data_IF_185929927297
#
_entry.id   IF_185929927297
#
_cell.length_a   1.000
_cell.length_b   1.000
_cell.length_c   1.000
_cell.angle_alpha   90.00
_cell.angle_beta   90.00
_cell.angle_gamma   90.00
#
_symmetry.space_group_name_H-M   'P 1'
#
loop_
_entity.id
_entity.type
_entity.pdbx_description
1 polymer ?
#
# COMPACT_ATOMS: atom_id res chain seq x y z
N UNK A 1 24.10 -3.15 -24.44
CA UNK A 1 23.08 -2.83 -23.92
C UNK A 1 22.33 -3.24 -23.00
N UNK A 2 22.33 -3.05 -21.89
CA UNK A 2 21.63 -3.61 -20.20
C UNK A 2 20.33 -2.70 -20.65
N UNK A 3 19.09 -3.93 -20.89
CA UNK A 3 17.49 -3.48 -20.78
C UNK A 3 17.50 -2.94 -19.57
N UNK A 4 16.80 -1.95 -19.92
CA UNK A 4 16.62 -1.30 -18.25
C UNK A 4 15.78 -2.01 -17.89
N UNK A 5 16.41 -2.34 -15.70
CA UNK A 5 15.41 -2.99 -15.08
C UNK A 5 14.60 -2.36 -14.94
N UNK A 6 13.20 -2.92 -15.82
CA UNK A 6 11.61 -2.50 -15.38
C UNK A 6 11.17 -3.36 -14.25
N UNK A 7 11.56 -4.20 -14.51
CA UNK A 7 10.90 -5.48 -13.16
C UNK A 7 11.76 -5.50 -12.17
N UNK A 8 11.42 -5.98 -10.57
CA UNK A 8 12.23 -6.21 -9.48
C UNK A 8 11.00 -7.47 -9.10
N UNK A 9 12.21 -8.95 -9.02
CA UNK A 9 11.59 -9.94 -8.49
C UNK A 9 12.34 -10.28 -7.20
N UNK A 10 11.38 -10.74 -6.35
CA UNK A 10 12.36 -11.10 -4.85
C UNK A 10 11.64 -11.89 -4.30
N UNK A 11 12.13 -12.47 -3.52
CA UNK A 11 11.42 -13.79 -2.43
C UNK A 11 11.51 -12.90 -1.15
N UNK A 12 10.13 -12.65 -0.02
CA UNK A 12 10.08 -12.09 0.66
C UNK A 12 10.86 -13.01 1.95
N UNK A 13 11.56 -12.93 2.65
CA UNK A 13 12.04 -13.93 3.61
C UNK A 13 11.08 -14.14 4.69
N UNK A 14 10.05 -13.44 5.47
CA UNK A 14 9.14 -14.03 6.32
C UNK A 14 8.20 -14.96 5.78
N UNK A 15 7.74 -14.81 4.58
CA UNK A 15 7.05 -15.91 3.83
C UNK A 15 7.18 -16.66 2.41
N UNK A 16 8.17 -16.28 2.49
CA UNK A 16 8.97 -17.77 0.86
C UNK A 16 8.08 -17.01 -0.36
N UNK A 17 7.13 -16.47 -0.62
CA UNK A 17 6.27 -15.56 -1.54
C UNK A 17 6.99 -14.62 -2.37
N UNK A 18 6.92 -15.28 -3.56
CA UNK A 18 8.27 -14.39 -4.84
C UNK A 18 7.10 -13.39 -5.54
N UNK A 19 7.89 -12.18 -5.29
CA UNK A 19 7.14 -10.66 -5.36
C UNK A 19 7.51 -9.97 -6.39
N UNK A 20 6.93 -9.69 -7.94
CA UNK A 20 7.09 -9.25 -8.92
C UNK A 20 6.75 -7.75 -8.92
N UNK A 21 7.68 -6.58 -8.78
CA UNK A 21 7.20 -5.47 -8.98
C UNK A 21 7.57 -4.44 -10.26
N UNK A 22 6.32 -3.80 -11.00
CA UNK A 22 7.05 -3.36 -12.22
C UNK A 22 7.61 -2.20 -11.36
N UNK A 23 9.13 -1.31 -11.93
CA UNK A 23 9.52 -0.32 -11.37
C UNK A 23 9.08 0.87 -11.91
N UNK A 24 8.50 1.93 -11.71
CA UNK A 24 8.24 3.14 -12.09
C UNK A 24 9.12 4.02 -12.07
N UNK A 25 8.86 4.97 -12.83
CA UNK A 25 10.27 5.86 -13.52
C UNK A 25 11.24 6.67 -12.51
N UNK A 26 10.50 7.29 -10.90
CA UNK A 26 11.00 7.70 -9.56
C UNK A 26 11.63 6.52 -9.29
N UNK A 27 10.97 5.31 -9.09
CA UNK A 27 11.86 4.16 -8.25
C UNK A 27 13.18 4.14 -9.37
N UNK A 28 12.87 4.18 -10.77
CA UNK A 28 13.91 3.80 -11.41
C UNK A 28 15.23 4.59 -11.17
N UNK A 29 14.93 5.54 -10.87
CA UNK A 29 16.34 7.19 -10.45
C UNK A 29 16.53 6.80 -9.32
N UNK A 30 16.02 6.38 -8.56
CA UNK A 30 16.88 6.25 -7.32
C UNK A 30 17.51 4.74 -7.51
N UNK A 31 17.25 3.62 -7.76
CA UNK A 31 18.00 2.51 -8.47
C UNK A 31 19.27 3.30 -9.01
N UNK A 32 19.33 3.87 -10.38
CA UNK A 32 20.32 4.66 -10.81
C UNK A 32 21.28 5.48 -10.16
N UNK A 33 20.95 6.34 -9.10
CA UNK A 33 21.17 6.80 -8.52
C UNK A 33 22.14 6.16 -7.05
N UNK A 34 22.12 5.04 -6.53
CA UNK A 34 22.26 4.54 -5.52
C UNK A 34 22.96 2.83 -5.58
N UNK A 35 22.36 2.40 -6.73
CA UNK A 35 22.28 0.53 -6.72
C UNK A 35 24.18 1.22 -6.89
N UNK A 36 25.00 -0.21 -6.24
CA UNK A 36 26.34 0.03 -6.94
C UNK A 36 26.23 -0.29 -8.60
N UNK A 37 27.22 -0.25 -8.86
CA UNK A 37 27.43 -0.35 -10.71
C UNK A 37 28.82 -1.19 -10.59
N UNK A 38 29.15 -1.49 -9.27
CA UNK A 38 30.51 -2.88 -9.90
C UNK A 38 30.20 -3.94 -9.71
N UNK A 39 30.92 -4.94 -10.01
CA UNK A 39 30.98 -5.95 -10.92
C UNK A 39 31.03 -7.01 -9.27
N UNK A 40 30.24 -7.58 -8.74
CA UNK A 40 30.19 -7.99 -7.45
C UNK A 40 29.79 -7.77 -6.01
N UNK A 41 29.07 -6.80 -6.09
CA UNK A 41 28.15 -6.63 -4.44
C UNK A 41 27.00 -7.98 -4.31
N UNK A 42 27.12 -8.13 -3.28
CA UNK A 42 26.05 -9.81 -2.77
C UNK A 42 24.67 -8.63 -2.48
N UNK A 43 25.01 -7.41 -2.73
CA UNK A 43 23.62 -6.52 -2.58
C UNK A 43 22.82 -5.50 -3.47
N UNK A 44 22.08 -5.26 -3.76
CA UNK A 44 21.68 -4.15 -4.70
C UNK A 44 22.04 -2.58 -4.01
N UNK A 45 22.22 -2.61 -3.00
CA UNK A 45 22.35 -1.02 -2.25
C UNK A 45 23.93 -1.63 -1.52
N UNK A 46 24.75 -0.44 -1.61
CA UNK A 46 25.80 -0.62 -0.62
C UNK A 46 26.06 -0.09 1.10
N UNK A 47 24.92 -0.66 1.45
CA UNK A 47 24.24 -0.47 2.87
C UNK A 47 24.68 -1.84 4.12
N UNK A 48 25.15 -3.35 3.17
CA UNK A 48 25.05 -4.02 3.58
C UNK A 48 26.73 -4.73 2.87
N UNK A 49 27.37 -5.00 3.20
CA UNK A 49 29.16 -5.35 2.53
C UNK A 49 29.69 -6.74 2.66
N UNK A 50 28.73 -7.18 3.14
CA UNK A 50 28.90 -8.56 4.07
C UNK A 50 27.75 -9.59 3.91
N UNK A 51 28.30 -11.23 4.22
CA UNK A 51 26.89 -12.36 3.90
C UNK A 51 26.93 -12.41 5.29
N UNK A 52 26.05 -13.29 5.39
CA UNK A 52 26.13 -14.40 7.16
C UNK A 52 25.45 -12.93 8.26
N UNK A 53 26.24 -13.55 9.28
CA UNK A 53 25.87 -13.22 10.57
C UNK A 53 26.32 -11.88 10.45
N UNK A 54 27.66 -11.32 10.08
CA UNK A 54 28.41 -9.78 10.18
C UNK A 54 27.32 -9.47 9.46
N UNK A 55 26.68 -9.63 8.02
CA UNK A 55 25.86 -9.27 7.26
C UNK A 55 24.87 -8.52 8.16
N UNK A 56 24.19 -9.35 8.77
CA UNK A 56 22.56 -9.31 9.34
C UNK A 56 23.14 -7.88 10.72
N UNK A 57 24.01 -8.04 11.27
CA UNK A 57 24.55 -7.06 12.26
C UNK A 57 24.76 -6.09 11.53
N UNK A 58 25.03 -5.66 10.27
CA UNK A 58 25.20 -4.43 9.61
C UNK A 58 23.93 -4.13 8.83
N UNK A 59 22.87 -4.61 8.82
CA UNK A 59 21.22 -4.39 8.17
C UNK A 59 21.22 -4.12 9.78
N UNK A 60 21.10 -4.49 10.88
CA UNK A 60 20.63 -3.76 11.87
C UNK A 60 21.24 -2.59 12.44
N UNK A 61 21.82 -2.24 12.06
CA UNK A 61 22.71 -1.11 12.72
C UNK A 61 22.03 0.26 12.03
N UNK A 62 22.03 -0.49 10.36
CA UNK A 62 21.79 0.88 9.59
C UNK A 62 20.04 1.00 9.35
N UNK A 63 19.70 -0.12 10.26
CA UNK A 63 18.19 0.27 9.92
C UNK A 63 17.89 0.82 11.27
N UNK A 64 18.28 0.68 12.49
CA UNK A 64 18.58 1.47 13.70
C UNK A 64 18.68 3.34 13.16
N UNK A 65 19.98 3.10 12.85
CA UNK A 65 20.08 4.55 12.40
C UNK A 65 19.33 5.28 11.52
N UNK A 66 18.46 4.38 10.77
CA UNK A 66 17.42 4.86 9.69
C UNK A 66 16.53 5.33 10.72
N UNK A 67 16.04 4.75 11.65
CA UNK A 67 15.01 4.90 12.28
C UNK A 67 15.08 5.97 13.10
N UNK A 68 16.52 6.21 13.15
CA UNK A 68 16.86 7.67 14.61
C UNK A 68 16.70 8.61 13.55
N UNK A 69 17.30 8.60 12.12
CA UNK A 69 16.90 9.96 10.95
C UNK A 69 15.35 10.40 11.17
N UNK A 70 14.73 9.28 10.58
CA UNK A 70 13.40 9.28 10.78
C UNK A 70 12.62 9.95 11.85
N UNK A 71 13.10 10.03 13.44
CA UNK A 71 12.15 9.87 13.90
C UNK A 71 12.81 11.32 14.37
N UNK A 72 13.76 11.90 13.80
CA UNK A 72 14.52 13.06 13.64
C UNK A 72 13.64 13.90 12.98
N UNK A 73 13.47 13.32 11.36
CA UNK A 73 12.73 14.20 11.16
C UNK A 73 11.27 14.36 11.02
N UNK A 74 10.36 13.21 11.75
CA UNK A 74 9.04 13.42 12.73
C UNK A 74 9.19 15.00 13.34
N UNK A 75 10.85 15.24 14.59
CA UNK A 75 9.92 16.13 15.17
C UNK A 75 10.79 17.52 14.26
N UNK A 76 11.72 18.07 13.56
CA UNK A 76 11.88 19.21 12.69
C UNK A 76 10.79 19.45 12.48
N UNK A 77 9.65 18.30 11.38
CA UNK A 77 8.54 18.46 10.60
C UNK A 77 7.10 19.14 11.54
N UNK A 78 7.29 18.59 12.76
CA UNK A 78 5.92 18.88 14.18
C UNK A 78 4.94 17.72 13.63
N UNK A 79 5.71 16.34 12.97
CA UNK A 79 4.56 15.55 12.86
C UNK A 79 3.73 15.23 14.69
N UNK A 80 2.70 14.91 14.07
CA UNK A 80 2.44 14.09 15.85
C UNK A 80 2.34 12.60 15.85
N UNK A 81 3.06 12.05 14.50
CA UNK A 81 3.00 10.43 14.73
C UNK A 81 4.86 10.54 14.48
N UNK A 82 5.15 9.67 15.20
CA UNK A 82 6.95 9.21 15.03
C UNK A 82 7.11 8.61 13.76
N UNK A 83 7.50 8.77 12.92
CA UNK A 83 8.49 8.38 11.42
C UNK A 83 8.94 7.06 11.77
N UNK A 84 8.46 6.29 10.69
CA UNK A 84 9.86 4.72 11.18
C UNK A 84 9.71 4.27 9.53
N UNK A 85 10.29 3.43 9.52
CA UNK A 85 10.49 2.28 7.79
C UNK A 85 9.50 1.85 7.52
N UNK A 86 8.55 1.19 8.88
CA UNK A 86 7.39 1.04 8.77
C UNK A 86 6.30 1.93 8.21
N UNK A 87 6.12 2.81 8.76
CA UNK A 87 4.93 3.94 8.61
C UNK A 87 4.94 4.06 6.93
N UNK A 88 6.02 4.20 6.20
CA UNK A 88 5.78 4.00 4.76
C UNK A 88 5.25 3.17 4.22
N UNK A 89 4.73 1.65 4.48
CA UNK A 89 4.28 0.63 4.44
C UNK A 89 2.62 0.97 4.77
N UNK A 90 2.33 1.07 5.88
CA UNK A 90 1.01 1.62 6.14
C UNK A 90 0.65 2.48 5.83
N UNK A 91 1.36 3.54 5.53
CA UNK A 91 0.84 4.74 4.36
C UNK A 91 0.14 4.01 2.93
N UNK A 92 1.21 3.34 2.38
CA UNK A 92 0.81 2.81 1.58
C UNK A 92 -0.76 2.17 0.87
N UNK A 93 -0.24 1.09 2.03
CA UNK A 93 -1.72 0.22 2.40
C UNK A 93 -2.83 1.23 2.82
N UNK A 94 -3.27 2.20 3.56
CA UNK A 94 -4.10 3.37 3.90
C UNK A 94 -4.59 3.24 2.53
N UNK A 95 -3.86 4.47 2.05
CA UNK A 95 -3.69 5.20 0.83
C UNK A 95 -4.43 4.55 -0.02
N UNK A 96 -3.95 3.51 -0.51
CA UNK A 96 -4.56 2.07 -1.65
C UNK A 96 -5.83 1.88 -0.85
N UNK A 97 -6.54 1.68 0.04
CA UNK A 97 -7.74 0.67 0.49
C UNK A 97 -8.71 2.52 0.21
N UNK A 98 -8.09 3.71 0.53
CA UNK A 98 -9.18 4.80 0.55
C UNK A 98 -8.91 5.14 -1.03
N UNK A 99 -8.29 4.98 -1.86
CA UNK A 99 -8.63 4.36 -3.26
C UNK A 99 -9.55 3.33 -4.09
N UNK A 100 -10.49 2.58 -3.01
CA UNK A 100 -11.12 1.77 -3.02
C UNK A 100 -10.14 -0.06 -4.02
N UNK A 101 -8.82 0.11 -3.79
CA UNK A 101 -8.28 -1.24 -4.47
C UNK A 101 -8.50 -1.82 -3.25
N UNK A 102 -8.94 -3.22 -3.69
CA UNK A 102 -9.57 -4.57 -3.10
C UNK A 102 -8.57 -5.05 -2.17
N UNK A 103 -8.85 -5.26 -0.96
CA UNK A 103 -7.78 -5.73 0.11
C UNK A 103 -7.35 -7.13 -0.39
N UNK A 104 -7.47 -8.21 -1.05
CA UNK A 104 -6.67 -9.01 -1.72
C UNK A 104 -5.27 -8.50 -2.45
N UNK A 105 -5.66 -7.38 -3.56
CA UNK A 105 -4.98 -6.83 -4.11
C UNK A 105 -3.78 -6.21 -3.44
N UNK A 106 -4.32 -5.45 -2.43
CA UNK A 106 -3.54 -4.88 -0.91
C UNK A 106 -2.05 -5.69 -0.62
N UNK A 107 -3.28 -7.04 0.19
CA UNK A 107 -2.66 -8.28 0.73
C UNK A 107 -1.35 -8.91 0.12
N UNK A 108 -1.68 -8.81 -1.61
CA UNK A 108 -0.87 -9.83 -2.52
C UNK A 108 0.23 -8.66 -2.73
N UNK A 109 0.11 -7.75 -2.87
CA UNK A 109 0.86 -6.60 -3.09
C UNK A 109 2.00 -6.35 -1.65
N UNK A 110 1.31 -6.23 -0.73
CA UNK A 110 2.03 -6.79 0.58
C UNK A 110 3.12 -7.97 0.53
N UNK A 111 2.92 -9.01 0.61
CA UNK A 111 3.09 -10.05 0.04
C UNK A 111 2.50 -10.89 1.50
N UNK A 112 1.47 -10.56 1.97
CA UNK A 112 0.86 -11.04 3.39
C UNK A 112 0.32 -12.29 3.15
N UNK A 113 0.55 -13.39 4.12
CA UNK A 113 -0.22 -15.02 4.25
C UNK A 113 -1.83 -14.90 3.69
N UNK A 114 -1.97 -13.96 4.51
CA UNK A 114 -3.87 -13.73 4.26
C UNK A 114 -4.12 -12.41 4.06
N UNK A 115 -5.23 -11.72 4.19
CA UNK A 115 -5.95 -10.31 4.07
C UNK A 115 -6.32 -9.70 5.69
N UNK A 116 -6.29 -11.01 6.55
CA UNK A 116 -6.55 -10.85 7.93
C UNK A 116 -5.47 -9.84 8.33
N UNK A 117 -4.16 -9.90 8.15
CA UNK A 117 -2.86 -9.72 8.10
C UNK A 117 -2.85 -7.90 7.82
N UNK A 118 -3.74 -7.79 6.18
CA UNK A 118 -3.42 -6.76 5.78
C UNK A 118 -4.56 -5.97 6.26
N UNK A 119 -6.22 -6.13 7.31
CA UNK A 119 -6.81 -5.26 7.83
C UNK A 119 -6.23 -4.82 8.95
N UNK A 120 -5.13 -5.34 9.79
CA UNK A 120 -4.16 -4.63 10.94
C UNK A 120 -3.38 -3.30 10.50
N UNK A 121 -3.41 -3.10 9.07
CA UNK A 121 -2.60 -1.86 8.28
C UNK A 121 -3.61 -0.79 7.96
N UNK A 122 -4.71 -0.99 8.10
CA UNK A 122 -5.70 -0.24 7.57
C UNK A 122 -6.48 0.87 8.65
N UNK A 123 -6.68 1.79 8.29
CA UNK A 123 -7.28 2.64 9.06
C UNK A 123 -9.18 2.67 8.27
N UNK A 124 -9.20 2.20 9.39
CA UNK A 124 -11.32 2.54 8.68
C UNK A 124 -11.85 3.70 7.63
N UNK A 125 -12.43 3.40 7.07
CA UNK A 125 -13.23 4.92 6.31
C UNK A 125 -13.94 6.06 7.30
N UNK A 126 -13.92 7.06 7.51
CA UNK A 126 -14.78 7.94 7.59
C UNK A 126 -15.98 8.35 7.07
N UNK A 127 -17.15 8.65 8.30
CA UNK A 127 -18.42 9.10 7.77
C UNK A 127 -18.92 9.66 6.36
N UNK A 128 -17.51 10.40 5.94
CA UNK A 128 -18.34 10.87 4.40
C UNK A 128 -17.91 9.75 3.53
N UNK A 129 -17.05 9.05 3.86
CA UNK A 129 -16.68 7.96 2.66
C UNK A 129 -17.54 7.12 2.49
N UNK A 130 -18.46 6.65 4.03
CA UNK A 130 -19.48 5.85 4.14
C UNK A 130 -20.67 6.35 3.54
N UNK A 131 -21.16 7.85 3.94
CA UNK A 131 -22.08 8.15 3.18
C UNK A 131 -21.70 8.36 1.49
N UNK A 132 -20.83 8.89 0.63
CA UNK A 132 -20.81 8.75 -0.22
C UNK A 132 -21.07 7.21 -1.18
N UNK A 133 -20.49 6.15 -0.38
CA UNK A 133 -20.57 4.81 -0.95
C UNK A 133 -21.99 4.65 -0.66
N UNK A 134 -22.85 5.00 0.08
CA UNK A 134 -23.90 4.52 0.42
C UNK A 134 -25.05 5.27 -0.90
N UNK A 135 -24.59 6.40 -1.05
CA UNK A 135 -25.42 7.56 -2.40
C UNK A 135 -25.14 6.40 -3.10
N UNK A 136 -23.46 6.26 -4.10
CA UNK A 136 -23.44 5.57 -4.84
C UNK A 136 -24.43 4.48 -5.18
N UNK A 137 -24.68 3.26 -4.34
CA UNK A 137 -25.46 2.53 -4.21
C UNK A 137 -27.17 3.33 -4.18
N UNK A 138 -27.17 4.08 -3.62
CA UNK A 138 -28.57 4.48 -3.88
C UNK A 138 -29.15 4.93 -5.34
N UNK A 139 -28.10 5.44 -5.94
CA UNK A 139 -28.48 6.37 -7.02
C UNK A 139 -28.22 4.67 -8.29
N UNK A 140 -27.85 3.80 -7.93
CA UNK A 140 -28.24 2.45 -8.82
C UNK A 140 -29.42 2.26 -8.64
N UNK A 141 -29.71 2.24 -7.67
CA UNK A 141 -31.55 1.90 -7.51
C UNK A 141 -32.40 3.15 -7.68
N UNK A 142 -32.31 4.13 -7.66
CA UNK A 142 -32.99 5.38 -8.00
C UNK A 142 -33.17 5.91 -9.60
N UNK A 143 -31.68 5.34 -10.21
CA UNK A 143 -31.83 5.83 -11.44
C UNK A 143 -32.50 5.13 -12.53
N UNK A 144 -33.51 5.09 -13.08
CA UNK A 144 -34.61 4.58 -13.57
C UNK A 144 -33.13 4.20 -14.88
N UNK A 145 -32.98 2.74 -14.86
CA UNK A 145 -32.53 1.91 -16.67
C UNK A 145 -32.98 2.18 -17.81
N UNK A 146 -32.58 3.57 -18.75
CA UNK A 146 -33.54 3.50 -19.98
C UNK A 146 -32.78 2.56 -20.41
N UNK A 147 -33.89 1.29 -19.95
CA UNK A 147 -33.72 0.22 -21.25
C UNK A 147 -35.28 0.46 -21.86
N UNK A 148 -35.03 0.85 -23.08
CA UNK A 148 -36.53 0.75 -24.32
C UNK A 148 -37.78 0.67 -23.19
N UNK A 149 -38.59 1.64 -23.47
CA UNK A 149 -39.71 1.55 -22.67
C UNK A 149 -40.49 0.30 -21.72
N UNK A 150 -40.30 0.47 -20.71
CA UNK A 150 -41.14 -0.40 -20.19
C UNK A 150 -41.23 -0.17 -18.60
N UNK A 151 -41.93 1.30 -18.18
CA UNK A 151 -42.12 1.81 -17.03
C UNK A 151 -42.55 0.71 -16.40
N UNK A 152 -42.35 0.45 -15.19
CA UNK A 152 -42.38 -0.37 -14.13
C UNK A 152 -42.06 0.62 -12.72
N UNK A 153 -43.10 1.15 -12.61
CA UNK A 153 -43.59 1.56 -11.14
C UNK A 153 -43.27 0.90 -10.15
N UNK A 154 -42.13 0.44 -9.62
CA UNK A 154 -42.04 -0.22 -8.15
C UNK A 154 -41.89 0.91 -7.03
N UNK A 155 -42.92 1.67 -6.68
CA UNK A 155 -42.94 2.06 -5.16
C UNK A 155 -44.41 2.65 -4.83
N UNK A 156 -45.55 2.22 -5.24
CA UNK A 156 -46.64 2.37 -4.20
C UNK A 156 -46.80 1.07 -3.31
N UNK A 157 -46.62 1.06 -2.14
CA UNK A 157 -47.52 0.52 -0.66
C UNK A 157 -46.42 -0.20 -0.04
N UNK A 158 -45.80 0.82 0.44
CA UNK A 158 -45.40 0.11 2.76
C UNK A 158 -44.93 1.45 3.20
N UNK A 159 -45.57 1.55 4.49
CA UNK A 159 -45.86 2.25 5.23
C UNK A 159 -44.27 3.09 5.60
N UNK A 160 -44.96 4.45 6.66
CA UNK A 160 -43.57 5.13 7.17
C UNK A 160 -43.23 4.77 8.29
N UNK A 161 -42.23 4.11 8.05
CA UNK A 161 -40.98 3.88 9.37
C UNK A 161 -40.87 5.09 10.05
N UNK A 162 -41.45 5.23 10.62
CA UNK A 162 -41.23 6.70 12.19
C UNK A 162 -39.99 6.76 12.47
N UNK A 163 -38.66 7.22 12.47
CA UNK A 163 -37.21 6.70 13.25
C UNK A 163 -37.28 8.20 14.09
N UNK A 164 -37.50 8.14 15.19
CA UNK A 164 -37.32 8.56 16.32
C UNK A 164 -35.92 9.10 17.11
#
# INVERSE_FOLDING_TARGET
CALPICVLRYRRSKTGRLLTVKLEPCARAIFKKYACTTSGPLYLFPVIKTSGFLGYRQYQIALRGYNAHLAELSRLLGLKVRLTSYVARHSWATAAYHQGIPVSIISESLGHASEKITYTYLASFDNRTLTKANRKVIDLVIRPHTYGKSTVSFFQKSGLVTIT
#
